data_IF_936546714283
#
_entry.id   IF_936546714283
#
_cell.length_a   1.000
_cell.length_b   1.000
_cell.length_c   1.000
_cell.angle_alpha   90.00
_cell.angle_beta   90.00
_cell.angle_gamma   90.00
#
_symmetry.space_group_name_H-M   'P 1'
#
loop_
_entity.id
_entity.type
_entity.pdbx_description
1 polymer ?
#
# COMPACT_ATOMS: atom_id res chain seq x y z
N UNK A 1 14.06 6.76 8.88
CA UNK A 1 14.32 7.70 7.76
C UNK A 1 12.93 8.46 8.60
N UNK A 2 12.79 9.25 7.38
CA UNK A 2 12.88 10.84 7.73
C UNK A 2 11.22 10.54 7.44
N UNK A 3 10.37 10.79 8.13
CA UNK A 3 8.65 10.99 8.30
C UNK A 3 8.14 11.33 6.80
N UNK A 4 7.25 10.27 6.15
CA UNK A 4 6.68 10.53 5.38
C UNK A 4 6.20 11.82 4.97
N UNK A 5 4.84 12.41 5.93
CA UNK A 5 4.63 13.51 5.96
C UNK A 5 5.50 14.50 5.28
N UNK A 6 6.72 15.05 5.92
CA UNK A 6 8.07 15.27 4.97
C UNK A 6 7.88 15.45 3.36
N UNK A 7 7.69 15.05 2.95
CA UNK A 7 7.53 14.84 1.41
C UNK A 7 6.02 15.29 0.83
N UNK A 8 5.55 15.63 1.86
CA UNK A 8 4.10 15.93 1.24
C UNK A 8 4.03 17.26 0.14
N UNK A 9 3.49 17.26 -1.70
CA UNK A 9 4.06 18.04 -2.16
C UNK A 9 5.30 17.85 -3.18
N UNK A 10 6.15 16.93 -2.25
CA UNK A 10 6.96 16.50 -3.28
C UNK A 10 6.86 15.81 -4.14
N UNK A 11 7.94 15.91 -5.22
CA UNK A 11 7.73 14.94 -6.78
C UNK A 11 8.61 13.50 -6.70
N UNK A 12 8.22 12.24 -6.99
CA UNK A 12 9.05 11.25 -6.95
C UNK A 12 9.19 10.43 -8.33
N UNK A 13 10.33 9.87 -8.67
CA UNK A 13 10.85 9.18 -10.05
C UNK A 13 10.30 7.23 -9.69
N UNK A 14 9.54 7.46 -9.72
CA UNK A 14 8.89 6.03 -9.35
C UNK A 14 7.37 5.76 -10.13
N UNK A 15 7.80 4.78 -10.80
CA UNK A 15 6.45 3.72 -11.00
C UNK A 15 6.07 3.17 -10.14
N UNK A 16 4.81 3.28 -9.56
CA UNK A 16 3.93 2.59 -9.08
C UNK A 16 3.27 1.22 -9.58
N UNK A 17 3.89 -0.30 -9.83
CA UNK A 17 2.87 -0.95 -10.08
C UNK A 17 1.65 -0.94 -9.91
N UNK A 18 0.69 -1.02 -11.01
CA UNK A 18 -0.43 -1.15 -10.39
C UNK A 18 -1.56 -2.51 -10.09
N UNK A 19 -0.30 -3.28 -9.62
CA UNK A 19 -0.27 -5.06 -8.98
C UNK A 19 -0.73 -6.07 -10.67
N UNK A 20 -1.06 -7.23 -10.20
CA UNK A 20 -1.02 -8.15 -10.73
C UNK A 20 -2.72 -8.93 -10.40
N UNK A 21 -3.62 -9.14 -11.74
CA UNK A 21 -4.35 -10.57 -11.46
C UNK A 21 -4.22 -11.50 -10.59
N UNK A 22 -4.64 -11.88 -9.89
CA UNK A 22 -4.85 -13.36 -9.53
C UNK A 22 -5.09 -14.31 -11.04
N UNK A 23 -4.24 -14.95 -11.41
CA UNK A 23 -4.11 -16.08 -12.43
C UNK A 23 -5.48 -17.12 -11.67
N UNK A 24 -6.18 -17.46 -12.87
CA UNK A 24 -7.42 -18.55 -11.79
C UNK A 24 -7.08 -19.67 -11.41
N UNK A 25 -6.46 -19.11 -9.81
CA UNK A 25 -6.01 -20.49 -8.91
C UNK A 25 -6.67 -21.00 -8.15
N UNK A 26 -7.94 -22.18 -8.42
CA UNK A 26 -9.10 -22.13 -7.87
C UNK A 26 -8.99 -23.60 -6.45
N UNK A 27 -7.08 -23.61 -5.71
CA UNK A 27 -6.98 -23.72 -4.62
C UNK A 27 -6.90 -23.16 -4.09
N UNK A 28 -6.85 -23.69 -2.41
CA UNK A 28 -6.38 -22.82 -1.59
C UNK A 28 -4.64 -21.99 -1.10
N UNK A 29 -4.75 -21.21 -2.19
CA UNK A 29 -3.49 -20.14 -2.22
C UNK A 29 -3.31 -19.62 -1.42
N UNK A 30 -1.65 -20.05 -0.48
CA UNK A 30 -1.19 -19.60 0.71
C UNK A 30 -0.41 -18.13 0.57
N UNK A 31 -0.04 -17.44 1.51
CA UNK A 31 0.53 -15.77 1.48
C UNK A 31 1.64 -16.09 0.60
N UNK A 32 1.55 -15.40 -0.44
CA UNK A 32 3.07 -15.08 -1.78
C UNK A 32 3.54 -14.36 -0.92
N UNK A 33 5.01 -14.87 -0.07
CA UNK A 33 6.25 -14.26 0.19
C UNK A 33 6.87 -13.89 -0.73
N UNK A 34 7.60 -12.58 -0.82
CA UNK A 34 8.49 -12.22 -1.27
C UNK A 34 8.05 -11.56 -2.64
N UNK A 35 7.24 -11.26 -2.60
CA UNK A 35 6.76 -10.31 -3.82
C UNK A 35 7.00 -8.56 -4.05
N UNK A 36 8.06 -8.30 -3.69
CA UNK A 36 9.01 -7.30 -3.43
C UNK A 36 9.79 -6.68 -4.70
N UNK A 37 10.38 -5.81 -4.38
CA UNK A 37 11.61 -5.03 -5.01
C UNK A 37 11.82 -4.19 -4.44
N UNK A 38 13.23 -3.70 -4.13
CA UNK A 38 13.75 -2.85 -3.97
C UNK A 38 13.67 -1.29 -4.41
N UNK A 39 13.28 -0.29 -3.86
CA UNK A 39 13.37 0.79 -4.38
C UNK A 39 14.38 1.97 -3.87
N UNK A 40 14.65 3.02 -4.85
CA UNK A 40 15.45 3.62 -4.53
C UNK A 40 14.93 5.11 -4.71
N UNK A 41 14.01 5.82 -3.93
CA UNK A 41 14.14 6.72 -5.43
C UNK A 41 14.35 8.59 -5.09
N UNK A 42 13.89 9.38 -6.13
CA UNK A 42 14.65 10.40 -5.56
C UNK A 42 13.25 11.23 -5.62
N UNK A 43 13.99 12.28 -4.21
CA UNK A 43 12.34 13.28 -3.71
C UNK A 43 12.96 14.56 -4.17
N UNK A 44 11.95 15.14 -4.72
CA UNK A 44 12.39 16.45 -5.23
C UNK A 44 11.21 17.55 -5.57
N UNK A 45 11.30 18.84 -5.25
CA UNK A 45 9.81 19.69 -5.53
C UNK A 45 9.53 20.04 -6.72
N UNK A 46 11.20 20.22 -7.72
CA UNK A 46 10.69 20.48 -9.29
C UNK A 46 10.72 19.14 -10.13
N UNK A 47 10.14 18.43 -10.32
CA UNK A 47 9.87 17.15 -11.24
C UNK A 47 10.49 16.85 -12.47
N UNK A 48 11.22 17.96 -12.52
CA UNK A 48 11.95 18.78 -13.80
C UNK A 48 13.25 17.91 -13.44
N UNK A 49 13.92 17.87 -11.94
CA UNK A 49 14.79 18.19 -11.89
C UNK A 49 15.19 17.50 -9.98
N UNK A 50 14.95 16.47 -10.12
CA UNK A 50 15.02 15.07 -9.60
C UNK A 50 16.52 14.62 -8.81
N UNK A 51 17.09 15.50 -8.94
CA UNK A 51 18.55 15.26 -8.92
C UNK A 51 19.14 15.61 -7.53
N UNK A 52 19.68 15.28 -6.92
CA UNK A 52 20.90 15.40 -5.49
C UNK A 52 20.38 15.34 -4.58
N UNK A 53 19.01 14.76 -4.19
CA UNK A 53 18.40 14.84 -2.50
C UNK A 53 19.29 13.49 -2.11
N UNK A 54 18.56 13.34 -1.12
CA UNK A 54 18.54 12.11 -0.34
C UNK A 54 17.40 10.91 -0.51
N UNK A 55 17.83 9.83 -1.02
CA UNK A 55 17.02 8.90 -1.86
C UNK A 55 15.81 8.13 -0.68
N UNK A 56 14.64 8.36 -0.90
CA UNK A 56 13.98 7.28 -0.41
C UNK A 56 14.34 5.92 -0.05
N UNK A 57 14.87 5.03 0.44
CA UNK A 57 14.66 3.53 0.35
C UNK A 57 13.34 3.10 1.31
N UNK A 58 13.15 1.77 0.14
CA UNK A 58 12.18 1.11 0.98
C UNK A 58 11.60 -0.15 -0.12
N UNK A 59 11.15 -1.00 0.49
CA UNK A 59 10.72 -2.23 -0.29
C UNK A 59 9.89 -2.07 -0.68
N UNK A 60 9.44 -2.49 -1.71
CA UNK A 60 7.71 -2.56 -2.69
C UNK A 60 7.23 -3.69 -2.18
N UNK A 61 6.23 -3.08 -1.41
CA UNK A 61 5.29 -4.83 -1.44
C UNK A 61 4.01 -4.76 -2.50
N UNK A 62 4.07 -5.33 -3.24
CA UNK A 62 3.05 -5.93 -4.77
C UNK A 62 1.81 -5.89 -3.96
N UNK A 63 0.73 -5.34 -5.14
CA UNK A 63 -0.43 -5.92 -4.89
C UNK A 63 -0.88 -6.52 -5.92
N UNK A 64 -1.59 -8.37 -5.39
CA UNK A 64 -1.90 -8.69 -6.23
C UNK A 64 -3.33 -9.13 -5.57
N UNK A 65 -4.32 -8.80 -7.03
CA UNK A 65 -5.58 -8.98 -6.38
C UNK A 65 -5.87 -10.27 -6.43
N UNK A 66 -7.41 -10.30 -5.45
CA UNK A 66 -7.75 -11.46 -4.88
C UNK A 66 -6.78 -12.35 -3.70
N UNK A 67 -5.42 -12.07 -3.50
CA UNK A 67 -4.29 -12.61 -3.22
C UNK A 67 -3.44 -11.82 -1.89
N UNK A 68 -3.08 -12.56 -0.85
CA UNK A 68 -2.10 -12.19 0.36
C UNK A 68 -0.69 -12.08 0.32
N UNK A 69 -0.22 -10.75 -0.20
CA UNK A 69 1.34 -10.57 -0.57
C UNK A 69 2.01 -10.14 0.70
N UNK A 70 3.22 -10.59 1.07
CA UNK A 70 3.64 -10.25 2.59
C UNK A 70 5.16 -10.13 2.46
N UNK A 71 6.02 -9.09 3.13
CA UNK A 71 7.10 -9.08 3.57
C UNK A 71 7.81 -8.67 4.73
N UNK A 72 8.81 -9.01 5.00
CA UNK A 72 9.80 -8.74 6.13
C UNK A 72 9.91 -7.10 6.26
N UNK A 73 9.61 -6.39 7.32
CA UNK A 73 9.49 -5.07 8.01
C UNK A 73 11.31 -4.60 8.30
N UNK A 74 12.08 -4.91 7.31
CA UNK A 74 13.58 -4.77 7.57
C UNK A 74 13.72 -3.29 8.12
N UNK A 75 13.03 -2.41 7.03
CA UNK A 75 12.60 -0.98 6.58
C UNK A 75 11.78 -0.55 6.65
N UNK A 76 11.81 0.29 5.09
CA UNK A 76 10.75 1.09 4.89
C UNK A 76 9.76 0.27 3.95
N UNK A 77 8.47 0.19 4.24
CA UNK A 77 7.62 -0.64 2.98
C UNK A 77 6.57 0.08 2.27
N UNK A 78 6.70 0.25 1.04
CA UNK A 78 5.29 0.91 0.07
C UNK A 78 4.67 -0.33 -0.60
N UNK A 79 3.58 0.09 -0.04
CA UNK A 79 2.62 -1.27 -0.71
C UNK A 79 2.21 -0.83 -2.14
N UNK A 80 1.70 -1.43 -3.20
CA UNK A 80 1.08 -1.13 -4.49
C UNK A 80 -0.30 -0.46 -4.23
N UNK A 81 -0.54 -0.07 -5.26
CA UNK A 81 -2.06 0.72 -5.01
C UNK A 81 -3.21 -0.40 -4.46
N UNK A 82 -4.48 0.27 -4.13
CA UNK A 82 -5.32 -0.28 -3.58
C UNK A 82 -6.83 0.07 -3.79
N UNK A 83 -7.60 -0.58 -3.84
CA UNK A 83 -8.57 -0.86 -3.90
C UNK A 83 -9.73 -1.33 -2.66
N UNK A 84 -9.89 -0.81 -1.80
CA UNK A 84 -10.81 -1.68 -0.60
C UNK A 84 -9.64 -3.13 0.35
N UNK A 85 -8.96 -2.75 0.07
CA UNK A 85 -7.34 -3.79 0.40
C UNK A 85 -7.43 -3.69 2.23
N UNK A 86 -6.66 -4.36 2.93
CA UNK A 86 -6.48 -4.24 4.16
C UNK A 86 -4.92 -3.97 4.29
N UNK A 87 -4.88 -3.52 4.66
CA UNK A 87 -2.91 -4.13 5.46
C UNK A 87 -2.93 -3.84 6.80
N UNK A 88 -1.71 -4.70 6.85
CA UNK A 88 -1.46 -5.77 8.58
C UNK A 88 0.13 -5.36 8.74
N UNK A 89 0.26 -5.22 9.78
CA UNK A 89 1.56 -5.79 10.44
C UNK A 89 1.34 -6.83 11.35
N UNK A 90 2.01 -7.45 11.27
CA UNK A 90 2.23 -8.33 11.67
C UNK A 90 3.58 -9.32 12.60
N UNK A 91 3.77 -10.31 12.89
CA UNK A 91 5.23 -10.77 13.79
C UNK A 91 4.79 -12.32 13.31
N UNK A 92 6.49 -12.53 12.68
CA UNK A 92 6.41 -14.02 12.05
C UNK A 92 7.97 -14.31 11.94
N UNK A 93 7.84 -15.85 12.57
CA UNK A 93 9.30 -16.37 12.21
C UNK A 93 10.72 -15.52 12.79
N UNK A 94 10.17 -15.02 14.20
CA UNK A 94 11.66 -13.94 14.70
C UNK A 94 11.69 -12.24 14.05
N UNK A 95 10.61 -12.02 13.71
CA UNK A 95 10.47 -10.29 13.04
C UNK A 95 9.06 -9.70 12.66
N UNK A 96 9.34 -8.36 12.70
CA UNK A 96 7.93 -8.07 11.99
C UNK A 96 7.85 -8.12 10.67
N UNK A 97 6.56 -8.18 9.97
CA UNK A 97 6.02 -8.72 8.65
C UNK A 97 4.89 -7.42 8.40
N UNK A 98 4.95 -7.27 6.72
CA UNK A 98 3.72 -6.33 6.47
C UNK A 98 2.56 -7.45 5.72
N UNK A 99 2.01 -7.45 5.32
CA UNK A 99 0.95 -8.17 4.36
C UNK A 99 0.00 -7.32 3.91
N UNK A 100 -0.41 -7.40 2.27
CA UNK A 100 -1.39 -6.76 1.90
C UNK A 100 -2.33 -7.75 1.15
N UNK A 101 -3.53 -7.93 2.20
CA UNK A 101 -4.70 -8.66 1.60
C UNK A 101 -5.44 -7.86 0.39
N UNK A 102 -5.32 -8.45 -0.59
CA UNK A 102 -5.62 -7.67 -1.89
C UNK A 102 -7.23 -8.09 -1.93
N UNK A 103 -7.86 -6.99 -2.02
CA UNK A 103 -9.47 -6.74 -2.98
C UNK A 103 -9.30 -7.60 -4.31
N UNK A 104 -10.28 -7.98 -4.78
CA UNK A 104 -10.63 -8.18 -6.52
C UNK A 104 -11.31 -7.53 -6.49
N UNK A 105 -12.22 -7.87 -7.46
CA UNK A 105 -13.10 -6.75 -8.60
C UNK A 105 -13.59 -5.85 -7.49
N UNK A 106 -14.29 -6.64 -6.48
CA UNK A 106 -15.34 -6.16 -5.19
C UNK A 106 -15.00 -6.68 -3.92
N UNK A 107 -15.27 -6.06 -2.89
CA UNK A 107 -15.08 -6.99 -1.56
C UNK A 107 -15.97 -8.06 -1.84
N UNK A 108 -16.99 -8.70 -2.25
CA UNK A 108 -17.75 -9.56 -2.25
C UNK A 108 -17.46 -10.47 -3.38
N UNK A 109 -16.29 -10.24 -4.29
CA UNK A 109 -15.51 -10.80 -5.38
C UNK A 109 -15.16 -12.22 -4.20
N UNK A 110 -15.51 -13.57 -5.16
CA UNK A 110 -14.88 -15.17 -4.52
C UNK A 110 -13.00 -15.01 -4.38
N UNK A 111 -12.39 -13.87 -5.18
CA UNK A 111 -10.60 -13.77 -4.75
C UNK A 111 -10.48 -12.91 -3.81
N UNK A 112 -11.39 -11.74 -3.35
CA UNK A 112 -11.84 -11.48 -1.91
C UNK A 112 -11.89 -12.66 -0.77
N UNK A 113 -13.15 -13.04 -1.06
CA UNK A 113 -13.36 -13.72 0.36
C UNK A 113 -12.30 -14.61 0.47
N UNK A 114 -11.79 -15.16 -0.74
CA UNK A 114 -10.02 -15.98 -0.45
C UNK A 114 -9.75 -15.71 0.14
N UNK A 115 -8.73 -14.78 -0.16
CA UNK A 115 -7.78 -14.02 0.20
C UNK A 115 -8.00 -13.43 2.01
N UNK A 116 -9.13 -13.31 2.51
CA UNK A 116 -9.33 -12.66 3.32
C UNK A 116 -9.35 -14.32 4.24
N UNK A 117 -10.17 -15.28 3.76
CA UNK A 117 -9.64 -16.38 4.10
C UNK A 117 -8.25 -16.69 4.43
N UNK A 118 -7.74 -17.07 3.80
CA UNK A 118 -6.17 -17.23 3.88
C UNK A 118 -5.75 -16.46 5.02
N UNK A 119 -5.79 -14.93 5.14
CA UNK A 119 -5.28 -14.37 6.23
C UNK A 119 -6.18 -14.53 7.44
N UNK A 120 -7.21 -15.03 7.21
CA UNK A 120 -7.61 -15.23 8.76
C UNK A 120 -6.84 -16.59 9.33
N UNK A 121 -6.92 -17.65 8.36
CA UNK A 121 -6.07 -18.59 8.76
C UNK A 121 -4.54 -18.75 9.09
N UNK A 122 -4.08 -17.88 8.52
CA UNK A 122 -2.90 -17.35 8.95
C UNK A 122 -2.75 -16.88 9.96
N UNK A 123 -3.57 -16.09 10.53
CA UNK A 123 -3.60 -15.87 11.62
C UNK A 123 -4.23 -16.35 13.06
N UNK A 124 -5.06 -17.44 12.56
CA UNK A 124 -5.45 -18.54 13.49
C UNK A 124 -3.86 -19.47 13.66
N UNK A 125 -2.71 -19.69 13.26
CA UNK A 125 -1.91 -20.01 13.23
C UNK A 125 -0.81 -19.81 13.57
N UNK A 126 -0.56 -18.09 13.70
CA UNK A 126 0.56 -17.60 13.89
C UNK A 126 0.41 -16.47 15.04
N UNK A 127 -0.89 -16.02 15.89
CA UNK A 127 -1.04 -15.85 16.79
C UNK A 127 -1.82 -14.35 17.05
N UNK A 128 -2.21 -13.43 17.92
CA UNK A 128 -3.39 -12.50 17.38
C UNK A 128 -2.29 -11.14 17.56
N UNK A 129 -1.08 -11.37 17.35
CA UNK A 129 -0.70 -9.77 16.82
C UNK A 129 -0.43 -8.68 16.06
N UNK A 130 -0.96 -9.13 15.04
CA UNK A 130 -1.63 -8.59 14.06
C UNK A 130 -2.29 -7.34 14.43
N UNK A 131 -2.07 -6.18 13.45
CA UNK A 131 -2.84 -4.80 13.73
C UNK A 131 -2.80 -4.55 11.87
N UNK A 132 -4.24 -4.33 11.83
CA UNK A 132 -4.35 -3.47 10.40
C UNK A 132 -5.27 -2.58 10.44
N UNK A 133 -5.23 -2.37 9.04
CA UNK A 133 -6.39 -0.78 8.85
C UNK A 133 -6.38 -1.28 7.07
N UNK A 134 -7.50 -0.65 6.57
CA UNK A 134 -7.37 -0.22 4.92
C UNK A 134 -7.47 1.24 5.09
N UNK A 135 -6.31 1.55 4.25
CA UNK A 135 -6.09 3.33 4.11
C UNK A 135 -7.10 4.49 3.49
N UNK A 136 -7.96 3.57 2.99
CA UNK A 136 -9.61 4.11 2.38
C UNK A 136 -10.18 4.51 3.29
N UNK A 137 -10.05 4.25 4.45
CA UNK A 137 -10.82 4.89 5.65
C UNK A 137 -9.90 5.94 6.53
N UNK A 138 -8.77 5.94 6.04
CA UNK A 138 -7.97 7.16 6.64
C UNK A 138 -8.04 8.28 5.31
N UNK A 139 -7.92 8.06 4.37
CA UNK A 139 -7.70 9.32 3.12
C UNK A 139 -9.14 8.55 2.06
N UNK A 140 -10.30 8.77 2.66
CA UNK A 140 -11.42 8.70 1.98
C UNK A 140 -11.80 8.96 0.62
N UNK A 141 -12.77 8.33 -0.01
CA UNK A 141 -13.20 8.72 -1.30
C UNK A 141 -13.31 10.15 -2.00
N UNK A 142 -14.23 10.83 -0.63
CA UNK A 142 -14.44 12.14 -1.42
C UNK A 142 -13.07 12.87 -1.73
N UNK A 143 -12.19 12.89 -0.61
CA UNK A 143 -10.69 13.48 -0.29
C UNK A 143 -9.84 13.03 -1.61
N UNK A 144 -10.11 12.12 -2.21
CA UNK A 144 -9.37 11.29 -3.31
C UNK A 144 -9.96 12.10 -4.63
N UNK A 145 -11.49 12.09 -4.56
CA UNK A 145 -11.94 12.87 -5.83
C UNK A 145 -11.60 13.78 -5.78
N UNK A 146 -11.71 14.95 -4.83
CA UNK A 146 -11.31 15.97 -4.40
C UNK A 146 -9.67 16.26 -5.02
N UNK A 147 -9.03 15.92 -4.55
CA UNK A 147 -7.10 15.32 -5.16
C UNK A 147 -7.63 15.42 -6.61
N UNK A 148 -8.17 14.08 -7.44
CA UNK A 148 -8.19 13.99 -8.60
C UNK A 148 -8.90 15.17 -9.14
N UNK A 149 -10.08 15.71 -8.91
CA UNK A 149 -10.53 17.10 -9.80
C UNK A 149 -9.32 18.35 -9.91
N UNK A 150 -8.22 18.49 -8.81
CA UNK A 150 -7.29 19.56 -8.42
C UNK A 150 -6.20 19.13 -9.38
N UNK A 151 -5.74 17.69 -10.08
CA UNK A 151 -5.01 17.49 -10.39
C UNK A 151 -5.59 16.81 -12.03
N UNK A 152 -6.22 17.22 -12.41
CA UNK A 152 -7.01 17.35 -14.30
C UNK A 152 -7.26 15.95 -14.15
N UNK A 153 -8.24 15.09 -13.18
CA UNK A 153 -8.59 14.08 -12.86
C UNK A 153 -8.31 13.33 -13.24
N UNK A 154 -6.56 13.10 -12.83
CA UNK A 154 -6.06 11.80 -12.84
C UNK A 154 -6.04 11.19 -11.51
N UNK A 155 -6.37 9.64 -12.18
CA UNK A 155 -6.72 8.54 -10.67
C UNK A 155 -5.68 8.79 -10.12
N UNK A 156 -6.03 8.92 -8.99
CA UNK A 156 -4.80 9.01 -7.49
C UNK A 156 -4.28 7.27 -7.28
N UNK A 157 -3.32 7.12 -6.91
CA UNK A 157 -2.93 5.58 -6.30
C UNK A 157 -2.82 5.77 -4.86
N UNK A 158 -3.83 5.53 -4.24
CA UNK A 158 -3.59 5.22 -3.00
C UNK A 158 -2.66 3.91 -2.23
N UNK A 159 -1.62 3.97 -1.57
CA UNK A 159 -0.80 3.13 -0.79
C UNK A 159 -0.42 2.95 0.75
N UNK A 160 -0.06 1.93 1.52
CA UNK A 160 0.20 2.35 2.58
C UNK A 160 1.72 1.93 2.63
N UNK A 161 2.25 2.95 3.47
CA UNK A 161 3.55 2.87 3.72
C UNK A 161 3.92 2.58 5.45
N UNK A 162 4.82 1.68 5.35
CA UNK A 162 4.70 0.95 6.75
C UNK A 162 6.80 1.05 7.43
N UNK A 163 7.03 1.94 8.57
CA UNK A 163 8.40 1.49 8.84
C UNK A 163 8.65 1.66 10.36
N UNK A 164 9.04 0.61 10.76
CA UNK A 164 9.03 0.48 12.45
C UNK A 164 7.79 0.00 12.68
N UNK A 165 7.04 0.72 13.71
CA UNK A 165 6.19 0.90 14.46
C UNK A 165 5.19 1.93 13.90
N UNK A 166 5.12 2.24 12.67
CA UNK A 166 4.57 3.36 12.46
C UNK A 166 3.72 3.00 10.82
N UNK A 167 3.12 3.25 10.63
CA UNK A 167 2.21 3.12 9.12
C UNK A 167 1.42 4.34 9.05
N UNK A 168 0.98 4.96 7.46
CA UNK A 168 0.81 6.09 6.74
C UNK A 168 -0.03 5.57 5.63
N UNK A 169 -1.40 6.21 5.43
CA UNK A 169 -1.89 6.03 4.40
C UNK A 169 -1.00 7.40 3.33
N UNK A 170 -0.57 6.69 2.00
CA UNK A 170 0.12 7.95 1.28
C UNK A 170 -0.48 7.72 -0.33
N UNK A 171 -1.35 9.04 -0.61
CA UNK A 171 -1.74 8.86 -1.65
C UNK A 171 -0.94 10.18 -2.59
N UNK A 172 -0.50 9.37 -3.80
CA UNK A 172 -0.22 9.76 -5.16
C UNK A 172 -0.48 10.64 -5.97
N UNK A 173 -0.25 11.41 -7.10
CA UNK A 173 -1.20 11.87 -8.15
C UNK A 173 0.22 11.58 -9.49
N UNK A 174 -0.21 11.39 -10.26
CA UNK A 174 1.03 12.22 -11.80
C UNK A 174 1.30 13.71 -11.63
N UNK A 175 2.64 13.82 -11.73
CA UNK A 175 3.01 15.39 -11.93
C UNK A 175 2.67 15.56 -13.36
N UNK A 176 1.76 16.94 -13.42
CA UNK A 176 1.15 17.67 -14.47
C UNK A 176 1.66 17.28 -15.80
N UNK A 177 1.10 16.77 -16.82
CA UNK A 177 1.40 16.72 -17.80
C UNK A 177 1.94 17.83 -18.71
N UNK A 178 3.09 17.82 -19.34
CA UNK A 178 4.04 19.40 -19.55
C UNK A 178 4.51 19.99 -18.89
N UNK A 179 5.00 19.86 -17.34
CA UNK A 179 5.81 19.79 -16.75
C UNK A 179 6.51 19.03 -16.39
N UNK A 180 6.40 17.47 -16.16
CA UNK A 180 7.75 16.27 -16.00
C UNK A 180 8.62 15.89 -17.30
N UNK A 181 9.48 16.12 -17.27
CA UNK A 181 10.39 15.61 -18.54
C UNK A 181 10.85 13.73 -18.30
N UNK A 182 10.10 13.47 -17.19
CA UNK A 182 10.64 12.31 -16.63
C UNK A 182 9.12 11.34 -16.99
N UNK A 183 9.19 10.45 -17.54
CA UNK A 183 7.88 9.48 -17.26
C UNK A 183 8.09 8.82 -16.37
N UNK A 184 6.66 8.90 -15.55
CA UNK A 184 6.11 8.06 -13.94
C UNK A 184 7.01 8.73 -12.72
N UNK A 185 6.83 9.93 -13.42
CA UNK A 185 6.87 11.31 -11.86
C UNK A 185 5.80 11.31 -11.28
N UNK A 186 5.95 10.54 -10.02
CA UNK A 186 4.37 10.70 -9.18
C UNK A 186 4.60 11.79 -8.24
N UNK A 187 3.41 12.61 -7.65
CA UNK A 187 3.43 14.05 -6.77
C UNK A 187 2.87 13.72 -5.62
N UNK A 188 3.47 13.25 -4.29
CA UNK A 188 2.97 12.95 -3.32
C UNK A 188 1.62 13.74 -3.08
N UNK A 189 0.18 14.18 -3.07
CA UNK A 189 -0.57 14.90 -2.56
C UNK A 189 -1.15 14.63 -1.14
N UNK A 190 -1.10 13.56 -0.48
CA UNK A 190 -1.85 13.34 0.89
C UNK A 190 -0.66 12.14 1.86
N UNK A 191 -0.41 12.75 2.72
CA UNK A 191 0.20 11.49 3.60
C UNK A 191 -0.57 11.70 5.22
N UNK A 192 -0.78 10.80 5.64
CA UNK A 192 -2.23 10.30 7.15
C UNK A 192 -1.12 9.05 7.56
N UNK A 193 -1.46 9.63 8.85
CA UNK A 193 -0.93 8.47 10.01
C UNK A 193 -2.01 7.26 9.73
N UNK A 194 -1.87 6.39 10.05
CA UNK A 194 -2.79 5.35 9.59
C UNK A 194 -2.57 4.48 11.02
N UNK A 195 -3.91 4.27 12.24
CA UNK A 195 -4.06 3.80 13.08
C UNK A 195 -4.42 2.41 12.52
N UNK A 196 -3.57 1.84 13.25
CA UNK A 196 -3.80 0.14 12.72
C UNK A 196 -5.11 -0.29 13.58
N UNK A 197 -5.49 -1.02 13.75
CA UNK A 197 -6.49 -1.68 14.70
C UNK A 197 -6.11 -2.95 15.23
N UNK A 198 -5.86 -3.93 16.13
CA UNK A 198 -6.00 -4.96 16.63
C UNK A 198 -6.75 -6.14 16.01
N UNK A 199 -6.16 -6.73 15.39
CA UNK A 199 -7.05 -8.09 14.65
C UNK A 199 -8.44 -8.59 15.03
N UNK A 200 -8.54 -8.64 16.23
CA UNK A 200 -9.82 -9.08 17.03
C UNK A 200 -11.12 -7.76 16.43
N UNK A 201 -10.14 -6.87 16.51
CA UNK A 201 -11.40 -5.58 16.05
C UNK A 201 -11.30 -5.47 14.19
N UNK A 202 -10.39 -5.84 13.70
CA UNK A 202 -10.88 -6.01 12.54
C UNK A 202 -11.34 -7.08 11.76
N UNK A 203 -11.39 -8.43 12.34
CA UNK A 203 -11.91 -9.80 12.23
C UNK A 203 -13.45 -9.26 12.25
N UNK A 204 -13.65 -8.70 13.26
CA UNK A 204 -15.32 -8.18 13.77
C UNK A 204 -15.58 -7.82 12.77
N UNK A 205 -15.17 -6.70 12.21
CA UNK A 205 -16.45 -6.10 11.19
C UNK A 205 -16.79 -6.46 10.23
N UNK A 206 -17.96 -6.01 9.87
CA UNK A 206 -18.64 -6.28 9.06
C UNK A 206 -18.26 -6.15 7.57
N UNK A 207 -17.31 -5.49 7.60
CA UNK A 207 -16.78 -5.07 6.22
C UNK A 207 -15.29 -5.86 5.62
N UNK A 208 -14.97 -6.60 7.03
CA UNK A 208 -14.65 -7.43 7.15
C UNK A 208 -14.75 -9.07 6.74
N UNK A 209 -15.73 -9.39 6.97
CA UNK A 209 -16.59 -10.92 6.71
C UNK A 209 -16.92 -10.71 4.87
#
# INVERSE_FOLDING_TARGET
MPDPTNFIGQCISYQIDPGQSAADNPGPVAPMPGQTTMAAVNVGADPRNLVGGTPWMFTFLKYCAGEVTTCALAGGVLTGPMSGCYLFRYQSAGGASVAHVGTDNTPESDGTIRAKAVWSGMMGAHGATAMGEAPTKVIRQDEQIRIARENQNQLPKLCGYFEGHNAWAVLFVPAVAGVSVVPGVLRIAAVRPMPLLNWSAVSGMREWR
#
